data_IF_844526155908
#
_entry.id   IF_844526155908
#
_cell.length_a   1.000
_cell.length_b   1.000
_cell.length_c   1.000
_cell.angle_alpha   90.00
_cell.angle_beta   90.00
_cell.angle_gamma   90.00
#
_symmetry.space_group_name_H-M   'P 1'
#
loop_
_entity.id
_entity.type
_entity.pdbx_description
1 polymer ?
#
# COMPACT_ATOMS: atom_id res chain seq x y z
N UNK A 1 24.86 -14.90 12.64
CA UNK A 1 23.81 -15.68 13.43
C UNK A 1 22.44 -16.04 12.79
N UNK A 2 21.60 -14.88 12.08
CA UNK A 2 20.60 -14.59 11.46
C UNK A 2 21.12 -15.26 9.91
N UNK A 3 21.72 -14.44 9.53
CA UNK A 3 21.95 -14.70 8.15
C UNK A 3 22.40 -16.16 7.85
N UNK A 4 23.54 -16.95 8.76
CA UNK A 4 23.89 -18.49 8.88
C UNK A 4 22.75 -19.19 9.20
N UNK A 5 21.31 -19.19 10.02
CA UNK A 5 20.34 -19.59 9.92
C UNK A 5 19.41 -19.67 8.62
N UNK A 6 19.66 -18.36 8.39
CA UNK A 6 19.04 -18.40 7.01
C UNK A 6 19.21 -18.97 5.78
N UNK A 7 20.78 -18.76 5.66
CA UNK A 7 21.71 -19.41 4.64
C UNK A 7 21.90 -20.72 4.96
N UNK A 8 21.40 -21.62 6.14
CA UNK A 8 21.45 -23.30 6.23
C UNK A 8 20.17 -23.08 6.53
N UNK A 9 18.88 -23.04 5.34
CA UNK A 9 17.60 -23.74 5.06
C UNK A 9 16.74 -22.95 6.20
N UNK A 10 16.99 -22.26 7.30
CA UNK A 10 16.03 -21.75 8.30
C UNK A 10 14.78 -20.63 7.54
N UNK A 11 13.89 -20.31 8.07
CA UNK A 11 12.78 -19.65 7.45
C UNK A 11 12.44 -18.21 8.47
N UNK A 12 12.81 -17.52 8.39
CA UNK A 12 12.68 -15.88 8.91
C UNK A 12 11.71 -15.35 8.47
N UNK A 13 10.98 -14.46 8.78
CA UNK A 13 9.94 -13.45 8.62
C UNK A 13 10.09 -12.44 9.46
N UNK A 14 10.43 -10.63 8.84
CA UNK A 14 10.32 -9.48 9.28
C UNK A 14 9.60 -8.71 9.02
N UNK A 15 8.78 -7.67 10.26
CA UNK A 15 8.36 -6.62 9.79
C UNK A 15 9.44 -5.44 10.40
N UNK A 16 10.19 -4.63 9.91
CA UNK A 16 10.32 -3.64 10.29
C UNK A 16 10.72 -2.91 9.11
N UNK A 17 10.50 -1.47 9.96
CA UNK A 17 10.12 -0.24 9.09
C UNK A 17 11.02 0.70 9.74
N UNK A 18 10.86 1.90 9.36
CA UNK A 18 11.68 3.56 9.99
C UNK A 18 11.90 3.10 11.50
N UNK A 19 12.52 3.88 12.00
CA UNK A 19 12.67 4.00 13.34
C UNK A 19 13.17 5.39 13.90
N UNK A 20 12.06 5.68 15.05
CA UNK A 20 12.11 7.23 15.65
C UNK A 20 13.53 7.65 16.29
N UNK A 21 14.45 6.73 16.79
CA UNK A 21 15.76 6.90 17.13
C UNK A 21 16.54 5.30 16.97
N UNK A 22 17.53 5.81 16.59
CA UNK A 22 18.95 4.64 16.45
C UNK A 22 19.07 4.02 15.31
N UNK A 23 19.00 2.83 15.06
CA UNK A 23 19.19 2.28 13.41
C UNK A 23 18.93 0.93 13.51
N UNK A 24 18.51 0.22 12.58
CA UNK A 24 18.13 -1.20 12.76
C UNK A 24 19.57 -2.01 11.91
N UNK A 25 20.79 -1.47 11.75
CA UNK A 25 22.17 -1.54 10.59
C UNK A 25 22.54 -2.93 10.71
N UNK A 26 22.40 -3.60 11.80
CA UNK A 26 22.50 -5.28 12.16
C UNK A 26 21.20 -6.03 11.48
N UNK A 27 20.14 -5.22 11.58
CA UNK A 27 19.04 -6.35 10.94
C UNK A 27 19.08 -5.99 9.62
N UNK A 28 19.36 -4.35 9.35
CA UNK A 28 18.95 -4.37 7.71
C UNK A 28 20.62 -4.91 6.89
N UNK A 29 21.72 -5.17 7.74
CA UNK A 29 22.74 -5.65 6.74
C UNK A 29 22.28 -7.37 6.46
N UNK A 30 21.30 -8.03 7.31
CA UNK A 30 20.74 -9.32 6.30
C UNK A 30 20.78 -8.80 5.00
N UNK A 31 19.52 -7.73 4.98
CA UNK A 31 19.20 -7.29 3.43
C UNK A 31 20.22 -7.30 2.18
N UNK A 32 21.39 -6.77 3.21
CA UNK A 32 22.56 -6.63 1.82
C UNK A 32 23.55 -7.92 1.90
N UNK A 33 23.32 -8.71 2.54
CA UNK A 33 23.86 -10.11 1.92
C UNK A 33 23.39 -10.31 0.60
N UNK A 34 21.88 -10.06 0.77
CA UNK A 34 21.38 -10.14 -0.38
C UNK A 34 21.05 -9.39 -1.50
N UNK A 35 21.62 -8.22 -1.68
CA UNK A 35 21.87 -7.31 -2.15
C UNK A 35 20.59 -6.47 -2.38
N UNK A 36 19.99 -6.47 -1.25
CA UNK A 36 18.57 -5.37 -1.22
C UNK A 36 19.39 -4.47 -0.28
N UNK A 37 18.73 -2.91 -0.56
CA UNK A 37 19.23 -1.81 0.23
C UNK A 37 17.88 -1.16 0.78
N UNK A 38 18.19 -0.70 1.97
CA UNK A 38 16.97 0.27 2.56
C UNK A 38 17.46 1.11 2.53
N UNK A 39 16.54 2.42 2.22
CA UNK A 39 16.41 3.75 1.98
C UNK A 39 16.09 4.76 2.96
N UNK A 40 17.17 5.57 3.49
CA UNK A 40 16.44 6.05 4.90
C UNK A 40 15.15 7.24 4.72
N UNK A 41 14.91 7.26 5.81
CA UNK A 41 13.52 8.10 5.97
C UNK A 41 12.09 7.27 5.23
N UNK A 42 11.04 7.76 5.34
CA UNK A 42 9.60 7.51 5.37
C UNK A 42 9.56 7.34 4.00
N UNK A 43 8.94 6.41 3.45
CA UNK A 43 8.32 6.33 2.13
C UNK A 43 6.57 7.01 1.95
N UNK A 44 6.83 7.96 1.13
CA UNK A 44 5.59 8.58 0.75
C UNK A 44 5.10 8.63 -0.53
N UNK A 45 3.91 8.22 -0.80
CA UNK A 45 3.16 7.99 -2.22
C UNK A 45 2.78 9.19 -2.42
N UNK A 46 3.50 9.72 -4.03
CA UNK A 46 2.48 10.93 -4.74
C UNK A 46 1.86 10.59 -6.09
N UNK A 47 1.21 9.27 -5.54
CA UNK A 47 -0.06 9.15 -6.71
C UNK A 47 -1.22 8.61 -5.52
N UNK A 48 -1.76 9.53 -6.13
CA UNK A 48 -3.66 9.48 -5.24
C UNK A 48 -3.94 8.10 -5.25
N UNK A 49 -3.77 7.21 -6.00
CA UNK A 49 -4.54 5.52 -6.42
C UNK A 49 -3.36 5.21 -5.62
N UNK A 50 -2.49 5.36 -5.25
CA UNK A 50 -1.68 4.22 -4.34
C UNK A 50 -1.29 4.49 -2.72
N UNK A 51 -1.77 5.13 -1.82
CA UNK A 51 -2.00 5.43 -1.49
C UNK A 51 -3.69 6.09 -0.41
N UNK A 52 -3.57 4.82 0.97
CA UNK A 52 -5.08 5.39 1.37
C UNK A 52 -5.41 6.19 2.48
N UNK A 53 -6.79 6.72 2.65
CA UNK A 53 -7.39 7.58 3.95
C UNK A 53 -6.80 9.31 2.78
N UNK A 54 -5.96 9.60 1.81
CA UNK A 54 -5.58 10.93 2.11
C UNK A 54 -4.36 10.91 2.97
N UNK A 55 -3.82 9.90 3.21
CA UNK A 55 -2.66 9.67 3.92
C UNK A 55 -1.24 9.55 2.95
N UNK A 56 -0.43 10.12 2.44
CA UNK A 56 0.24 9.23 1.76
C UNK A 56 1.72 8.37 2.48
N UNK A 57 1.51 8.43 3.44
CA UNK A 57 2.58 7.46 3.94
C UNK A 57 1.69 6.13 4.71
N UNK A 58 0.34 6.07 4.06
CA UNK A 58 -0.34 4.89 4.04
C UNK A 58 -0.40 3.87 2.79
N UNK A 59 0.29 3.68 2.44
CA UNK A 59 1.04 3.25 0.60
C UNK A 59 0.03 2.10 0.62
N UNK A 60 -0.46 1.99 -0.45
CA UNK A 60 -1.43 0.78 -1.33
C UNK A 60 -0.84 0.02 -2.34
N UNK A 61 0.83 -0.70 -2.44
CA UNK A 61 1.75 -0.94 -3.04
C UNK A 61 1.28 -1.80 -4.31
N UNK A 62 1.74 -1.71 -5.49
CA UNK A 62 1.65 -3.04 -6.35
C UNK A 62 1.62 -4.71 -5.89
N UNK A 63 1.09 -5.31 -6.29
CA UNK A 63 1.50 -7.09 -5.90
C UNK A 63 1.82 -7.50 -7.11
N UNK A 64 3.40 -7.87 -7.01
CA UNK A 64 3.75 -8.60 -7.95
C UNK A 64 3.26 -10.38 -7.54
N UNK A 65 3.08 -10.85 -8.48
CA UNK A 65 2.52 -12.36 -8.58
C UNK A 65 2.94 -13.21 -7.75
N UNK A 66 3.00 -14.18 -6.82
CA UNK A 66 3.37 -14.98 -6.37
C UNK A 66 2.80 -15.79 -5.68
N UNK A 67 3.01 -16.98 -5.02
CA UNK A 67 2.27 -17.90 -3.61
C UNK A 67 1.66 -17.34 -2.55
N UNK A 68 2.70 -16.14 -2.30
CA UNK A 68 2.00 -15.06 -1.74
C UNK A 68 0.96 -14.07 -1.43
N UNK A 69 0.98 -13.86 -2.75
CA UNK A 69 -0.01 -12.59 -3.52
C UNK A 69 -0.96 -13.37 -3.93
N UNK A 70 -0.90 -14.00 -4.81
CA UNK A 70 -1.82 -14.24 -5.70
C UNK A 70 -3.25 -14.15 -5.61
N UNK A 71 -3.45 -15.06 -4.45
CA UNK A 71 -4.79 -15.04 -3.81
C UNK A 71 -5.32 -13.76 -3.41
N UNK A 72 -4.65 -12.59 -3.25
CA UNK A 72 -5.23 -10.96 -2.81
C UNK A 72 -5.55 -10.40 -4.14
N UNK A 73 -4.27 -10.85 -4.89
CA UNK A 73 -4.62 -10.11 -6.52
C UNK A 73 -6.05 -10.74 -6.78
N UNK A 74 -5.86 -11.82 -6.92
CA UNK A 74 -7.42 -12.82 -7.18
C UNK A 74 -8.66 -12.01 -7.07
N UNK A 75 -8.88 -12.13 -5.32
CA UNK A 75 -9.56 -11.47 -5.20
C UNK A 75 -9.89 -10.00 -4.45
N UNK A 76 -9.12 -9.05 -5.42
CA UNK A 76 -8.95 -7.79 -4.91
C UNK A 76 -8.84 -7.17 -3.94
N UNK A 77 -7.43 -7.51 -3.07
CA UNK A 77 -7.33 -7.24 -1.66
C UNK A 77 -6.22 -6.44 -1.60
N UNK A 78 -6.38 -5.55 -1.36
CA UNK A 78 -5.30 -4.75 -1.15
C UNK A 78 -4.62 -4.53 0.08
N UNK A 79 -3.32 -4.64 0.21
CA UNK A 79 -2.75 -4.19 1.75
C UNK A 79 -2.21 -3.11 1.86
N UNK A 80 -2.28 -2.53 2.80
CA UNK A 80 -1.85 -1.33 3.44
C UNK A 80 -0.67 -1.26 4.25
N UNK A 81 0.52 -0.66 3.60
CA UNK A 81 1.98 -0.93 4.11
C UNK A 81 2.13 0.70 5.11
N UNK A 82 1.89 0.77 6.11
CA UNK A 82 1.74 2.26 6.77
C UNK A 82 3.39 2.32 6.92
N UNK A 83 3.76 3.68 6.92
CA UNK A 83 5.06 4.48 7.58
C UNK A 83 6.41 3.33 7.02
N UNK A 84 6.72 3.10 5.70
CA UNK A 84 7.54 2.07 5.10
C UNK A 84 8.71 2.70 5.18
N UNK A 85 9.62 1.68 5.41
CA UNK A 85 10.91 2.05 4.75
C UNK A 85 10.96 1.72 3.18
N UNK A 86 11.90 2.34 2.12
CA UNK A 86 11.91 1.86 1.34
C UNK A 86 13.09 0.90 0.75
N UNK A 87 12.94 0.11 0.06
CA UNK A 87 14.41 -0.87 -0.41
C UNK A 87 14.54 -0.71 -1.95
N UNK A 88 15.72 -0.99 -2.15
CA UNK A 88 15.96 -1.20 -3.51
C UNK A 88 16.30 -3.00 -3.35
N UNK A 89 16.36 -3.27 -4.76
CA UNK A 89 16.68 -4.67 -5.32
C UNK A 89 17.78 -4.50 -6.23
N UNK A 90 18.62 -4.78 -5.88
CA UNK A 90 20.58 -4.64 -6.51
C UNK A 90 20.61 -6.06 -7.36
N UNK A 91 22.09 -5.87 -7.59
CA UNK A 91 22.46 -7.81 -7.90
C UNK A 91 21.82 -8.63 -6.99
N UNK A 92 21.61 -9.68 -6.69
CA UNK A 92 21.65 -10.52 -5.72
C UNK A 92 22.27 -11.94 -6.04
N UNK A 93 23.23 -12.29 -4.90
CA UNK A 93 24.36 -12.89 -4.80
C UNK A 93 23.88 -14.85 -5.52
N UNK A 94 24.72 -15.25 -6.31
CA UNK A 94 24.86 -16.69 -6.75
C UNK A 94 23.83 -17.28 -5.69
N UNK A 95 23.15 -18.17 -5.75
CA UNK A 95 22.58 -19.44 -4.62
C UNK A 95 21.19 -18.68 -3.93
N UNK A 96 20.85 -17.46 -4.34
CA UNK A 96 19.53 -16.76 -3.82
C UNK A 96 18.53 -15.85 -4.98
N UNK A 97 17.38 -15.54 -4.72
CA UNK A 97 16.70 -15.56 -5.53
C UNK A 97 15.62 -14.31 -4.58
N UNK A 98 15.81 -13.06 -5.27
CA UNK A 98 14.87 -11.76 -4.84
C UNK A 98 13.61 -11.46 -5.32
N UNK A 99 12.60 -11.56 -4.54
CA UNK A 99 11.35 -11.11 -5.31
C UNK A 99 11.26 -9.74 -4.79
N UNK A 100 10.83 -8.51 -4.95
CA UNK A 100 9.79 -7.58 -4.99
C UNK A 100 8.56 -8.15 -4.81
N UNK A 101 8.05 -8.56 -3.59
CA UNK A 101 6.66 -8.36 -3.64
C UNK A 101 5.50 -6.93 -3.51
N UNK A 102 5.67 -5.91 -3.12
CA UNK A 102 4.93 -4.97 -2.91
C UNK A 102 6.11 -4.03 -3.35
N UNK A 103 5.41 -3.19 -4.60
CA UNK A 103 6.42 -2.26 -4.90
C UNK A 103 5.62 -0.76 -5.38
N UNK A 104 6.24 0.21 -4.62
CA UNK A 104 5.45 1.61 -4.77
C UNK A 104 5.13 2.73 -6.19
N UNK A 105 4.57 3.46 -6.53
CA UNK A 105 4.53 3.77 -7.63
C UNK A 105 5.90 4.78 -8.26
N UNK A 106 6.25 5.17 -9.66
CA UNK A 106 6.99 5.83 -10.03
C UNK A 106 6.97 7.09 -9.47
N UNK A 107 5.94 7.64 -9.04
CA UNK A 107 5.95 8.83 -8.56
C UNK A 107 6.01 8.85 -6.94
N UNK A 108 6.44 7.60 -5.91
CA UNK A 108 6.78 7.69 -4.85
C UNK A 108 8.28 7.92 -4.58
N UNK A 109 8.10 8.97 -3.30
CA UNK A 109 9.95 8.84 -2.69
C UNK A 109 9.76 8.93 -1.63
N UNK A 110 11.32 9.16 -0.69
CA UNK A 110 11.73 8.98 0.60
C UNK A 110 11.41 9.87 1.16
N UNK A 111 10.81 10.21 2.13
CA UNK A 111 11.52 11.40 3.08
C UNK A 111 12.68 11.44 4.48
N UNK A 112 13.84 11.49 3.79
CA UNK A 112 15.03 11.71 4.76
C UNK A 112 14.69 12.14 6.24
N UNK A 113 14.16 13.20 6.37
CA UNK A 113 13.37 13.67 7.46
C UNK A 113 13.00 12.72 8.54
N UNK A 114 12.18 11.52 7.64
CA UNK A 114 11.87 10.38 8.77
C UNK A 114 10.79 10.88 9.31
N UNK A 115 10.71 10.47 11.23
CA UNK A 115 9.60 11.05 11.51
C UNK A 115 9.80 12.45 12.07
N UNK A 116 10.38 13.17 11.37
CA UNK A 116 10.79 14.40 11.58
C UNK A 116 10.70 15.60 10.72
N UNK A 117 9.40 14.74 9.80
CA UNK A 117 9.03 15.22 8.45
C UNK A 117 7.46 16.77 8.83
N UNK A 118 8.13 17.50 7.93
CA UNK A 118 7.03 18.75 8.44
C UNK A 118 5.95 19.05 7.37
N UNK A 119 6.15 17.76 6.08
CA UNK A 119 5.53 18.17 4.98
C UNK A 119 5.36 16.85 4.23
N UNK A 120 4.47 16.41 3.52
CA UNK A 120 4.69 14.95 2.29
C UNK A 120 4.53 15.86 1.16
N UNK A 121 5.06 16.65 0.75
CA UNK A 121 5.77 17.78 -0.31
C UNK A 121 7.00 17.26 -0.37
N UNK A 122 7.40 16.37 -1.75
CA UNK A 122 8.85 16.35 -1.71
C UNK A 122 9.88 17.48 -1.67
N UNK A 123 11.13 17.29 -0.87
CA UNK A 123 11.48 18.49 -0.97
C UNK A 123 13.35 17.95 -1.33
N UNK A 124 14.35 18.79 -1.38
CA UNK A 124 15.64 18.62 -2.16
C UNK A 124 16.25 17.69 -0.71
N UNK A 125 16.88 16.55 -0.99
CA UNK A 125 17.36 15.74 -0.31
C UNK A 125 16.69 14.38 -0.15
N UNK A 126 15.27 14.28 -0.67
CA UNK A 126 14.62 13.33 -0.61
C UNK A 126 14.88 12.55 -2.02
N UNK A 127 14.60 11.04 -1.89
CA UNK A 127 15.09 9.68 -2.46
C UNK A 127 14.11 9.41 -3.14
N UNK A 128 14.24 10.00 -4.81
CA UNK A 128 12.77 8.91 -5.57
C UNK A 128 13.20 7.38 -5.82
N UNK A 129 11.85 7.16 -6.02
CA UNK A 129 11.28 5.58 -6.30
C UNK A 129 11.28 5.03 -7.75
N UNK A 130 10.84 4.08 -7.74
CA UNK A 130 9.94 3.06 -7.04
C UNK A 130 10.78 2.31 -5.94
N UNK A 131 10.15 2.42 -4.82
CA UNK A 131 10.53 0.63 -4.06
C UNK A 131 10.03 -0.16 -3.68
N UNK A 132 10.75 -0.87 -3.47
CA UNK A 132 9.97 -2.57 -3.23
C UNK A 132 10.01 -2.02 -1.27
N UNK A 133 8.52 -2.30 -1.03
CA UNK A 133 8.29 -2.27 0.54
C UNK A 133 7.84 -3.70 0.95
N UNK A 134 7.86 -4.51 0.04
CA UNK A 134 8.17 -6.00 0.52
C UNK A 134 8.67 -6.75 -0.42
N UNK A 135 9.54 -7.71 0.20
CA UNK A 135 10.51 -8.27 -0.70
C UNK A 135 10.05 -10.15 0.07
N UNK A 136 10.78 -10.88 -0.69
CA UNK A 136 10.75 -12.48 -0.47
C UNK A 136 11.91 -12.53 -0.97
N UNK A 137 13.17 -13.07 -0.40
CA UNK A 137 14.29 -14.04 -0.24
C UNK A 137 14.66 -15.39 -0.66
N UNK A 138 14.42 -16.42 -1.33
CA UNK A 138 15.06 -18.04 -1.52
C UNK A 138 16.25 -18.32 -1.82
N UNK A 139 16.39 -19.01 -1.20
CA UNK A 139 17.73 -19.29 -0.67
C UNK A 139 17.87 -21.04 -1.79
N UNK A 140 19.14 -20.91 -2.47
CA UNK A 140 19.18 -23.14 -3.07
C UNK A 140 18.98 -23.77 -1.77
N UNK A 141 19.67 -23.59 -0.30
CA UNK A 141 19.48 -24.14 1.06
C UNK A 141 18.32 -24.25 0.97
N UNK A 142 17.14 -23.54 0.63
CA UNK A 142 15.79 -23.96 0.73
C UNK A 142 15.15 -23.22 2.17
N UNK A 143 16.07 -22.24 2.31
CA UNK A 143 16.46 -20.69 3.42
C UNK A 143 15.31 -19.82 2.81
N UNK A 144 14.85 -19.16 3.89
CA UNK A 144 13.59 -18.18 3.30
C UNK A 144 13.52 -17.17 4.13
N UNK A 145 13.88 -15.66 3.92
CA UNK A 145 13.48 -14.54 4.49
C UNK A 145 12.63 -13.57 3.73
N UNK A 146 11.40 -13.20 4.39
CA UNK A 146 10.21 -12.31 4.09
C UNK A 146 10.26 -10.89 4.62
N UNK A 147 10.68 -9.99 4.00
CA UNK A 147 10.76 -9.10 4.81
C UNK A 147 9.50 -8.05 3.92
N UNK A 148 8.75 -7.05 5.37
CA UNK A 148 7.97 -6.35 5.78
C UNK A 148 8.41 -5.30 6.01
N UNK A 149 8.61 -3.79 4.92
CA UNK A 149 9.26 -2.93 5.09
C UNK A 149 8.50 -1.91 6.14
N UNK A 150 7.72 -2.31 7.23
CA UNK A 150 6.40 -1.79 7.91
C UNK A 150 6.35 -2.69 9.05
N UNK A 151 6.91 -2.05 10.54
CA UNK A 151 6.79 -2.02 12.20
C UNK A 151 4.84 -2.68 12.43
N UNK A 152 3.95 -1.46 11.44
CA UNK A 152 2.87 -0.88 12.12
C UNK A 152 1.48 -2.13 11.03
N UNK A 153 2.50 -2.65 10.21
CA UNK A 153 2.03 -3.40 9.31
C UNK A 153 0.85 -4.37 9.70
N UNK A 154 0.65 -5.23 10.81
CA UNK A 154 -0.01 -5.68 11.23
C UNK A 154 -1.07 -5.13 12.55
N UNK A 155 -0.68 -3.61 12.60
CA UNK A 155 -1.77 -2.89 13.62
C UNK A 155 -3.16 -3.29 12.88
N UNK A 156 -4.04 -3.03 13.85
CA UNK A 156 -5.47 -3.75 13.68
C UNK A 156 -6.21 -2.61 13.25
N UNK A 157 -6.12 -1.76 13.29
CA UNK A 157 -6.51 -0.03 12.38
C UNK A 157 -6.31 -0.62 10.81
N UNK A 158 -5.01 -0.64 11.05
CA UNK A 158 -4.50 -0.88 9.09
C UNK A 158 -5.39 -2.37 8.75
N UNK A 159 -5.62 -3.20 9.46
CA UNK A 159 -5.90 -3.98 9.36
C UNK A 159 -7.49 -4.13 8.74
N UNK A 160 -7.74 -3.68 9.67
CA UNK A 160 -9.77 -3.89 9.43
C UNK A 160 -9.79 -2.37 8.29
N UNK A 161 -8.53 -1.55 8.07
CA UNK A 161 -9.02 -0.72 6.98
C UNK A 161 -8.52 -0.81 5.70
N UNK A 162 -7.63 -2.15 5.59
CA UNK A 162 -7.44 -3.22 4.02
C UNK A 162 -8.27 -4.41 4.21
N UNK A 163 -9.23 -4.22 4.92
CA UNK A 163 -10.86 -5.43 5.19
C UNK A 163 -9.99 -6.77 5.17
N UNK A 164 -8.78 -6.61 5.96
CA UNK A 164 -8.09 -8.10 6.38
C UNK A 164 -7.48 -8.79 5.55
N UNK A 165 -6.97 -7.74 4.48
CA UNK A 165 -5.34 -7.96 3.47
C UNK A 165 -4.27 -8.20 4.37
N UNK A 166 -3.91 -7.18 5.13
CA UNK A 166 -2.42 -7.10 5.69
C UNK A 166 -2.42 -8.65 6.21
N UNK A 167 -3.44 -9.21 7.25
CA UNK A 167 -3.32 -10.19 7.67
C UNK A 167 -3.45 -11.21 6.92
N UNK A 168 -4.29 -11.17 6.07
CA UNK A 168 -3.99 -12.21 4.63
C UNK A 168 -2.34 -12.25 4.23
N UNK A 169 -1.90 -11.39 3.67
CA UNK A 169 -0.72 -11.55 3.18
C UNK A 169 0.54 -12.31 4.32
N UNK A 170 0.18 -11.42 5.20
CA UNK A 170 0.71 -11.96 6.35
C UNK A 170 0.83 -13.75 6.43
N UNK A 171 0.16 -14.27 6.82
CA UNK A 171 -0.78 -15.56 6.49
C UNK A 171 -0.09 -16.48 5.71
N UNK A 172 -0.13 -15.72 4.06
CA UNK A 172 -0.07 -16.00 2.88
C UNK A 172 1.65 -16.33 3.31
N UNK A 173 2.79 -15.71 3.58
CA UNK A 173 3.77 -15.70 3.87
C UNK A 173 4.56 -16.11 4.53
N UNK A 174 4.24 -16.96 5.82
CA UNK A 174 4.29 -17.73 6.68
C UNK A 174 3.72 -19.20 6.22
N UNK A 175 2.63 -19.74 5.66
CA UNK A 175 2.04 -20.82 5.06
C UNK A 175 3.15 -20.99 3.87
N UNK A 176 3.69 -20.18 3.19
CA UNK A 176 4.70 -20.02 2.02
C UNK A 176 5.75 -21.01 2.97
N UNK A 177 6.20 -19.96 3.85
CA UNK A 177 7.32 -20.57 4.56
C UNK A 177 7.47 -22.00 5.03
N UNK A 178 5.81 -22.53 5.73
CA UNK A 178 6.11 -23.81 5.81
C UNK A 178 5.77 -25.14 4.93
N UNK A 179 5.56 -24.67 3.48
CA UNK A 179 5.22 -25.39 2.73
C UNK A 179 3.67 -25.74 2.12
N UNK A 180 2.56 -25.80 3.19
CA UNK A 180 1.07 -25.46 3.39
C UNK A 180 0.25 -24.90 2.71
N UNK A 181 0.49 -25.21 1.39
CA UNK A 181 -0.28 -24.26 0.22
C UNK A 181 -1.87 -24.27 0.66
N UNK A 182 -2.48 -25.31 1.44
CA UNK A 182 -3.88 -25.70 1.54
C UNK A 182 -4.63 -25.07 2.75
N UNK A 183 -3.43 -24.71 3.61
CA UNK A 183 -4.30 -24.17 5.05
C UNK A 183 -4.86 -22.93 5.12
N UNK A 184 -4.78 -22.11 3.95
CA UNK A 184 -5.64 -20.58 3.87
C UNK A 184 -6.87 -21.32 3.24
N UNK A 185 -7.60 -21.85 3.60
CA UNK A 185 -8.99 -21.75 2.80
C UNK A 185 -10.06 -21.28 3.59
N UNK A 186 -9.88 -20.76 5.07
CA UNK A 186 -10.98 -20.89 5.76
C UNK A 186 -10.21 -18.91 6.57
N UNK A 187 -10.45 -18.24 5.38
CA UNK A 187 -10.78 -16.98 5.30
C UNK A 187 -11.84 -16.38 5.89
N UNK A 188 -11.94 -15.60 6.85
CA UNK A 188 -12.50 -14.81 7.71
C UNK A 188 -13.16 -13.18 6.56
N UNK A 189 -14.77 -13.80 5.74
CA UNK A 189 -14.53 -12.70 5.13
C UNK A 189 -14.96 -11.43 5.82
N UNK A 190 -14.09 -10.71 5.79
CA UNK A 190 -14.49 -9.01 6.42
C UNK A 190 -15.80 -8.55 5.95
N UNK A 191 -17.05 -8.41 6.97
CA UNK A 191 -18.23 -7.46 6.08
C UNK A 191 -17.74 -6.30 6.52
N UNK A 192 -16.45 -5.66 6.75
CA UNK A 192 -16.23 -4.21 6.59
C UNK A 192 -16.41 -3.55 5.09
N UNK A 193 -16.81 -3.06 5.26
CA UNK A 193 -16.85 -1.42 3.57
C UNK A 193 -15.60 -1.45 2.85
N UNK A 194 -15.94 -1.93 1.55
CA UNK A 194 -14.47 -1.70 0.89
C UNK A 194 -14.93 -0.44 0.57
N UNK A 195 -13.49 0.52 0.95
CA UNK A 195 -13.52 1.56 0.95
C UNK A 195 -13.11 2.21 -0.67
N UNK A 196 -14.18 2.74 -1.55
CA UNK A 196 -13.99 2.84 -2.86
C UNK A 196 -13.28 4.15 -2.69
N UNK A 197 -11.74 3.83 -3.59
CA UNK A 197 -10.61 4.83 -4.52
C UNK A 197 -11.24 5.19 -4.92
N UNK A 198 -11.27 6.43 -5.92
CA UNK A 198 -11.46 7.61 -7.02
C UNK A 198 -10.82 8.49 -7.10
N UNK A 199 -10.30 8.20 -8.10
CA UNK A 199 -9.33 8.99 -8.71
C UNK A 199 -9.54 10.56 -8.49
N UNK A 200 -8.05 11.55 -8.64
CA UNK A 200 -8.74 13.14 -8.21
C UNK A 200 -9.68 13.57 -9.07
N UNK A 201 -9.66 13.03 -10.30
CA UNK A 201 -10.29 13.77 -11.50
C UNK A 201 -11.74 13.35 -11.88
N UNK A 202 -12.12 12.08 -11.19
CA UNK A 202 -13.41 11.86 -10.88
C UNK A 202 -14.04 11.89 -9.60
N UNK A 203 -13.37 12.18 -8.78
CA UNK A 203 -14.03 13.28 -7.16
C UNK A 203 -13.85 14.58 -7.83
N UNK A 204 -13.78 15.11 -8.63
CA UNK A 204 -13.53 16.83 -9.27
C UNK A 204 -14.96 16.93 -10.10
N UNK A 205 -15.18 15.46 -10.82
CA UNK A 205 -15.89 15.67 -11.61
C UNK A 205 -17.28 15.26 -11.02
N UNK A 206 -17.72 14.25 -10.15
CA UNK A 206 -18.60 14.44 -9.12
C UNK A 206 -18.72 15.79 -8.28
N UNK A 207 -17.79 15.97 -7.77
CA UNK A 207 -18.39 17.59 -6.47
C UNK A 207 -18.97 18.25 -7.48
N UNK A 208 -17.93 18.50 -9.14
CA UNK A 208 -19.07 19.67 -9.83
C UNK A 208 -20.32 19.36 -10.43
N UNK A 209 -20.22 18.06 -10.46
CA UNK A 209 -21.92 17.65 -10.96
C UNK A 209 -22.88 17.59 -9.88
N UNK A 210 -22.64 17.21 -8.86
CA UNK A 210 -23.58 17.23 -7.42
C UNK A 210 -23.58 18.80 -6.63
N UNK A 211 -23.05 19.40 -6.65
CA UNK A 211 -22.72 20.90 -6.12
C UNK A 211 -23.14 21.67 -7.09
N UNK A 212 -22.54 21.66 -8.66
CA UNK A 212 -22.97 22.52 -9.59
C UNK A 212 -23.87 22.10 -10.41
N UNK A 213 -24.05 21.46 -11.14
CA UNK A 213 -25.01 20.80 -11.87
C UNK A 213 -26.35 20.74 -11.60
N UNK A 214 -26.39 19.84 -11.25
CA UNK A 214 -27.70 19.73 -10.43
C UNK A 214 -28.44 20.39 -9.38
N UNK A 215 -28.14 21.41 -8.53
CA UNK A 215 -28.93 22.50 -8.04
C UNK A 215 -29.31 23.39 -9.21
N UNK A 216 -28.45 23.39 -10.39
CA UNK A 216 -28.86 24.70 -11.51
C UNK A 216 -29.49 23.90 -12.09
N UNK A 217 -30.19 22.88 -12.14
CA UNK A 217 -30.77 21.56 -12.91
C UNK A 217 -32.50 22.09 -12.27
N UNK A 218 -32.39 22.09 -11.11
CA UNK A 218 -33.73 21.61 -10.12
C UNK A 218 -34.02 23.45 -9.87
N UNK A 219 -33.31 24.47 -9.80
CA UNK A 219 -33.67 25.85 -9.92
C UNK A 219 -33.79 26.23 -11.45
N UNK A 220 -33.44 25.67 -12.49
CA UNK A 220 -33.84 25.80 -13.86
C UNK A 220 -35.75 25.16 -13.85
N UNK A 221 -35.77 24.17 -13.66
CA UNK A 221 -37.04 23.40 -13.50
C UNK A 221 -38.14 24.37 -12.78
N UNK A 222 -37.56 24.62 -11.46
CA UNK A 222 -38.42 25.27 -10.39
C UNK A 222 -39.00 26.77 -11.31
N UNK A 223 -38.30 27.58 -11.75
CA UNK A 223 -38.42 28.70 -12.58
C UNK A 223 -39.36 28.50 -14.12
N UNK A 224 -38.88 27.33 -14.76
CA UNK A 224 -39.66 27.20 -15.98
C UNK A 224 -41.33 26.89 -15.25
N UNK A 225 -41.27 26.08 -14.29
CA UNK A 225 -42.95 25.98 -13.60
C UNK A 225 -43.27 26.97 -12.85
N UNK A 226 -42.59 27.52 -12.43
CA UNK A 226 -43.30 29.27 -11.85
C UNK A 226 -43.77 29.85 -12.65
N UNK A 227 -42.65 29.98 -14.22
CA UNK A 227 -43.20 31.03 -15.42
C UNK A 227 -44.39 30.72 -16.20
N UNK A 228 -44.43 29.48 -16.29
CA UNK A 228 -45.49 28.40 -16.72
C UNK A 228 -47.00 29.25 -16.04
N UNK A 229 -47.12 28.29 -15.31
CA UNK A 229 -48.23 28.91 -14.01
C UNK A 229 -48.41 30.08 -14.44
N UNK A 230 -47.80 31.03 -14.19
CA UNK A 230 -47.90 32.44 -14.14
C UNK A 230 -48.76 32.93 -15.44
N UNK A 231 -48.21 32.52 -16.44
CA UNK A 231 -48.89 32.35 -18.34
C UNK A 231 -50.12 31.87 -17.89
N UNK A 232 -50.48 30.76 -17.88
CA UNK A 232 -51.35 30.18 -17.78
C UNK A 232 -52.79 30.89 -16.90
N UNK A 233 -52.51 31.30 -15.79
CA UNK A 233 -53.55 32.29 -15.10
C UNK A 233 -53.81 33.78 -15.64
N UNK A 234 -52.70 34.21 -16.37
CA UNK A 234 -52.85 35.32 -17.13
C UNK A 234 -54.13 34.95 -18.67
N UNK A 235 -53.95 33.96 -18.79
CA UNK A 235 -55.05 33.48 -20.54
C UNK A 235 -55.89 33.26 -19.51
N UNK A 236 -56.28 32.74 -18.52
CA UNK A 236 -57.64 32.52 -17.91
C UNK A 236 -58.43 33.74 -17.52
N UNK A 237 -57.85 34.60 -17.15
CA UNK A 237 -58.87 36.12 -16.67
C UNK A 237 -58.89 37.06 -17.57
#
# INVERSE_FOLDING_TARGET
>A
MLADYVAGGGKLMVMAGPVESGSLDNLLSLLSDYGVTATDGIVIEGDREHYAFQLPFALMPDMASSDITDSLIEEHYFPIMPISQGLTVGDTPSGATVTALLTTSDLSFSKTAGYDLSTYEKEDGDVDGPFAVGVSITCDSGGQLTWFSSSDFLDDMYNAYSSGANVNLGMNALSSMIGESEAMAIRSKSLNYNYLTISDSTSSLLKVAMIGVFPLVYLGIGIFVVVNRRRTQNEAG
#
